data_IF_385386640992
#
_entry.id   IF_385386640992
#
_cell.length_a   1.000
_cell.length_b   1.000
_cell.length_c   1.000
_cell.angle_alpha   90.00
_cell.angle_beta   90.00
_cell.angle_gamma   90.00
#
_symmetry.space_group_name_H-M   'P 1'
#
loop_
_entity.id
_entity.type
_entity.pdbx_description
1 polymer ?
#
# COMPACT_ATOMS: atom_id res chain seq x y z
N UNK A 1 -14.30 -16.36 -0.50
CA UNK A 1 -14.62 -15.78 -1.41
C UNK A 1 -14.40 -13.83 -2.04
N UNK A 2 -14.21 -13.76 -3.53
CA UNK A 2 -13.66 -12.64 -4.26
C UNK A 2 -14.56 -11.36 -3.54
N UNK A 3 -13.46 -10.49 -2.87
CA UNK A 3 -14.27 -9.15 -2.58
C UNK A 3 -14.33 -8.01 -4.06
N UNK A 4 -15.76 -7.72 -3.96
CA UNK A 4 -16.15 -7.06 -4.64
C UNK A 4 -15.97 -5.31 -4.79
N UNK A 5 -16.19 -4.56 -3.50
CA UNK A 5 -16.48 -3.58 -3.18
C UNK A 5 -16.03 -3.38 -1.92
N UNK A 6 -14.99 -2.50 -1.84
CA UNK A 6 -13.76 -2.10 -0.33
C UNK A 6 -15.21 -0.85 0.29
N UNK A 7 -15.15 -1.10 1.62
CA UNK A 7 -15.56 -0.01 2.48
C UNK A 7 -14.06 0.88 3.02
N UNK A 8 -14.04 2.11 3.17
CA UNK A 8 -13.00 2.44 3.36
C UNK A 8 -13.00 3.29 5.32
N UNK A 9 -11.92 2.95 5.99
CA UNK A 9 -11.93 3.80 7.16
C UNK A 9 -10.69 5.21 7.50
N UNK A 10 -10.86 6.03 7.47
CA UNK A 10 -10.11 6.76 7.78
C UNK A 10 -9.40 6.69 9.44
N UNK A 11 -8.25 6.25 9.69
CA UNK A 11 -8.14 6.05 11.07
C UNK A 11 -6.51 6.50 11.28
N UNK A 12 -6.33 6.77 12.56
CA UNK A 12 -5.40 7.43 13.44
C UNK A 12 -4.44 6.58 13.06
N UNK A 13 -4.57 5.26 13.44
CA UNK A 13 -3.60 4.25 13.49
C UNK A 13 -4.32 2.82 12.44
N UNK A 14 -3.51 1.94 12.00
CA UNK A 14 -3.83 0.57 11.67
C UNK A 14 -4.05 -0.22 13.02
N UNK A 15 -5.46 -0.58 12.95
CA UNK A 15 -5.71 -1.54 13.92
C UNK A 15 -4.77 -3.09 13.48
N UNK A 16 -4.50 -3.66 15.00
CA UNK A 16 -3.99 -5.30 15.26
C UNK A 16 -4.55 -6.03 14.07
N UNK A 17 -5.85 -6.03 14.26
CA UNK A 17 -6.82 -7.28 13.46
C UNK A 17 -7.86 -6.07 12.37
N UNK A 18 -7.13 -5.99 10.97
CA UNK A 18 -7.57 -5.81 9.52
C UNK A 18 -8.97 -6.71 9.50
N UNK A 19 -10.09 -6.17 9.12
CA UNK A 19 -11.26 -6.47 9.02
C UNK A 19 -11.06 -6.99 6.73
N UNK A 20 -11.99 -7.86 6.45
CA UNK A 20 -11.96 -8.20 5.25
C UNK A 20 -13.40 -7.33 4.93
N UNK A 21 -12.89 -6.52 3.41
CA UNK A 21 -12.98 -5.66 2.67
C UNK A 21 -13.52 -4.44 3.24
N UNK A 22 -12.24 -4.12 3.90
CA UNK A 22 -12.27 -2.45 4.86
C UNK A 22 -10.70 -2.08 4.23
N UNK A 23 -10.46 -0.80 3.52
CA UNK A 23 -9.51 -0.45 3.68
C UNK A 23 -9.28 0.70 4.66
N UNK A 24 -8.16 0.58 5.02
CA UNK A 24 -7.80 1.28 6.36
C UNK A 24 -6.72 2.41 5.66
N UNK A 25 -6.96 4.12 6.13
CA UNK A 25 -6.37 4.89 5.65
C UNK A 25 -5.68 5.70 6.85
N UNK A 26 -4.42 5.59 7.08
CA UNK A 26 -3.81 6.14 8.30
C UNK A 26 -3.13 7.06 7.52
N UNK A 27 -3.62 8.55 7.60
CA UNK A 27 -3.24 9.71 6.68
C UNK A 27 -1.49 10.04 7.32
N UNK A 28 -1.36 10.03 8.98
CA UNK A 28 -0.30 10.84 9.29
C UNK A 28 0.41 9.68 9.00
N UNK A 29 0.44 8.71 8.65
CA UNK A 29 1.26 7.57 8.08
C UNK A 29 2.07 7.44 6.52
N UNK A 30 1.01 8.29 6.21
CA UNK A 30 1.10 8.16 4.45
C UNK A 30 0.69 6.42 3.89
N UNK A 31 -0.48 5.89 4.70
CA UNK A 31 0.02 4.37 4.26
C UNK A 31 -2.02 3.98 4.45
N UNK A 32 -1.52 2.98 3.41
CA UNK A 32 -2.95 2.34 3.27
C UNK A 32 -3.31 0.69 3.52
N UNK A 33 -4.05 0.18 3.81
CA UNK A 33 -3.82 -1.42 4.42
C UNK A 33 -5.74 -2.07 4.22
N UNK A 34 -5.55 -2.84 4.00
CA UNK A 34 -6.75 -3.93 3.67
C UNK A 34 -6.20 -5.57 3.35
N UNK A 35 -7.34 -6.42 3.38
CA UNK A 35 -6.70 -7.92 3.03
C UNK A 35 -7.48 -7.99 1.50
N UNK A 36 -6.03 -8.79 1.13
CA UNK A 36 -6.32 -8.96 -0.19
C UNK A 36 -7.94 -9.49 -0.51
N UNK A 37 -8.06 -8.67 -1.86
CA UNK A 37 -9.18 -9.12 -2.30
C UNK A 37 -9.77 -9.75 -3.46
N UNK A 38 -8.75 -10.99 -3.17
CA UNK A 38 -8.88 -12.34 -3.63
C UNK A 38 -9.43 -13.01 -2.48
N UNK A 39 -9.70 -12.72 -1.37
CA UNK A 39 -10.13 -13.52 -0.11
C UNK A 39 -9.19 -14.36 0.57
N UNK A 40 -7.94 -14.28 0.28
CA UNK A 40 -6.77 -15.32 0.69
C UNK A 40 -6.42 -14.40 2.60
N UNK A 41 -7.27 -13.65 2.94
CA UNK A 41 -7.06 -13.05 4.28
C UNK A 41 -5.65 -12.19 4.42
N UNK A 42 -4.68 -12.17 3.72
CA UNK A 42 -2.99 -11.64 3.33
C UNK A 42 -3.25 -10.37 3.27
N UNK A 43 -2.64 -9.32 4.85
CA UNK A 43 -2.78 -8.17 4.18
C UNK A 43 -1.60 -7.50 3.18
N UNK A 44 -2.08 -6.49 2.32
CA UNK A 44 -1.80 -5.71 1.63
C UNK A 44 -1.28 -4.24 2.06
N UNK A 45 -0.36 -3.89 2.20
CA UNK A 45 0.40 -2.62 2.55
C UNK A 45 0.52 -1.94 1.37
N UNK A 46 -0.19 -0.19 1.01
CA UNK A 46 -0.03 0.63 0.11
C UNK A 46 0.62 2.08 0.77
N UNK A 47 1.78 2.01 0.83
CA UNK A 47 2.50 3.62 0.95
C UNK A 47 2.22 4.54 -0.02
N UNK A 48 1.56 5.82 0.68
CA UNK A 48 1.18 6.77 -0.30
C UNK A 48 2.08 7.63 -0.26
N UNK A 49 2.95 7.34 -1.01
CA UNK A 49 4.30 8.38 -1.94
C UNK A 49 4.31 8.56 -3.16
N UNK A 50 5.08 9.86 -3.46
CA UNK A 50 5.50 10.29 -4.81
C UNK A 50 5.75 9.10 -5.82
N UNK A 51 6.63 8.09 -5.43
CA UNK A 51 7.20 6.77 -5.75
C UNK A 51 6.57 5.90 -5.80
N UNK A 52 5.49 5.67 -4.82
CA UNK A 52 4.18 4.20 -4.67
C UNK A 52 2.72 4.56 -5.17
N UNK A 53 2.37 3.99 -4.38
CA UNK A 53 0.74 4.70 -4.48
C UNK A 53 -0.24 6.09 -4.38
N UNK A 54 -1.06 6.24 -5.08
CA UNK A 54 -1.75 7.53 -4.60
C UNK A 54 -3.53 7.43 -4.50
N UNK A 55 -3.45 8.06 -3.61
CA UNK A 55 -5.02 7.79 -3.00
C UNK A 55 -6.01 8.96 -3.64
N UNK A 56 -7.13 9.03 -4.52
CA UNK A 56 -7.94 9.66 -4.77
C UNK A 56 -9.16 9.40 -3.70
N UNK A 57 -10.10 10.81 -3.32
CA UNK A 57 -10.84 10.70 -2.56
C UNK A 57 -11.88 11.37 -3.05
N UNK A 58 -12.98 11.42 -3.01
CA UNK A 58 -13.82 12.51 -3.65
C UNK A 58 -15.14 12.96 -2.65
N UNK A 59 -15.05 12.38 -1.25
CA UNK A 59 -15.92 12.90 -0.73
C UNK A 59 -17.11 11.58 -0.07
N UNK A 60 -16.98 10.20 -0.84
CA UNK A 60 -17.59 9.71 -1.39
C UNK A 60 -16.97 7.80 -1.64
N UNK A 61 -16.16 8.05 -2.22
CA UNK A 61 -15.19 6.87 -2.66
C UNK A 61 -13.83 7.07 -3.01
N UNK A 62 -13.08 6.11 -2.94
CA UNK A 62 -11.33 5.92 -2.80
C UNK A 62 -11.49 5.15 -4.05
N UNK A 63 -10.03 5.59 -4.31
CA UNK A 63 -9.50 4.93 -5.85
C UNK A 63 -7.45 4.51 -4.89
N UNK A 64 -7.38 3.55 -5.68
CA UNK A 64 -5.84 3.97 -5.87
C UNK A 64 -4.84 3.42 -7.04
N UNK A 65 -3.70 4.46 -7.27
CA UNK A 65 -3.05 4.23 -8.41
C UNK A 65 -1.57 4.00 -7.78
N UNK A 66 -1.00 3.32 -8.86
CA UNK A 66 -1.45 2.48 -9.50
C UNK A 66 -1.92 0.97 -8.91
N UNK A 67 -2.63 -0.03 -10.05
CA UNK A 67 -3.11 -1.40 -9.90
C UNK A 67 -2.15 -1.74 -7.97
N UNK A 68 -2.64 -2.61 -7.64
CA UNK A 68 -1.88 -3.57 -6.91
C UNK A 68 -1.95 -5.26 -7.46
N UNK A 69 -0.19 -5.27 -7.19
CA UNK A 69 0.13 -6.64 -8.30
C UNK A 69 0.83 -7.53 -6.79
N UNK A 70 -0.20 -8.60 -6.31
CA UNK A 70 0.71 -9.51 -5.09
C UNK A 70 1.13 -10.13 -5.81
N UNK A 71 2.27 -10.04 -6.67
CA UNK A 71 3.02 -10.92 -7.26
C UNK A 71 4.02 -12.19 -6.13
N UNK A 72 3.85 -11.36 -5.00
CA UNK A 72 4.87 -11.90 -3.76
C UNK A 72 4.23 -12.99 -2.75
N UNK A 73 2.70 -12.66 -3.31
CA UNK A 73 1.59 -13.58 -2.44
C UNK A 73 1.48 -15.25 -3.07
N UNK A 74 1.27 -16.34 -2.92
CA UNK A 74 0.19 -17.48 -3.14
C UNK A 74 -0.28 -17.53 -4.24
N UNK A 75 -1.00 -16.34 -3.71
CA UNK A 75 -2.46 -16.02 -4.72
C UNK A 75 -2.34 -15.41 -6.25
N UNK A 76 -1.41 -14.76 -5.94
CA UNK A 76 -0.80 -13.75 -7.42
C UNK A 76 -1.94 -12.63 -7.89
N UNK A 77 -2.79 -12.32 -6.96
CA UNK A 77 -3.40 -11.16 -7.37
C UNK A 77 -3.19 -9.97 -8.32
N UNK A 78 -4.23 -9.76 -9.20
CA UNK A 78 -4.03 -8.10 -9.66
C UNK A 78 -5.31 -7.75 -9.63
N UNK A 79 -5.42 -6.35 -9.46
CA UNK A 79 -6.26 -5.51 -9.14
C UNK A 79 -6.14 -4.22 -9.29
N UNK A 80 -7.35 -3.04 -9.36
CA UNK A 80 -7.18 -1.88 -9.17
C UNK A 80 -8.24 -1.51 -7.70
N UNK A 81 -8.52 -0.63 -7.23
CA UNK A 81 -9.68 0.32 -6.12
C UNK A 81 -9.61 0.95 -6.77
N UNK A 82 -11.12 1.38 -7.60
CA UNK A 82 -11.65 2.80 -8.47
C UNK A 82 -12.88 2.60 -7.50
N UNK A 83 -13.47 3.68 -7.37
CA UNK A 83 -14.45 4.57 -6.78
C UNK A 83 -14.70 3.47 -5.64
N UNK A 84 -14.17 3.34 -4.88
CA UNK A 84 -14.01 1.79 -3.90
C UNK A 84 -14.85 0.23 -4.34
N UNK A 85 -14.65 0.23 -5.58
CA UNK A 85 -14.66 -1.21 -6.23
C UNK A 85 -13.28 -1.62 -6.92
N UNK A 86 -13.22 -2.87 -6.51
CA UNK A 86 -12.50 -4.15 -6.82
C UNK A 86 -12.28 -4.16 -9.01
N UNK A 87 -11.97 -3.75 -9.60
CA UNK A 87 -12.02 -3.84 -11.03
C UNK A 87 -10.36 -4.73 -11.03
N UNK A 88 -10.41 -6.22 -11.27
CA UNK A 88 -9.67 -7.17 -11.30
C UNK A 88 -8.78 -6.78 -12.85
N UNK A 89 -7.32 -7.04 -12.62
CA UNK A 89 -6.78 -6.67 -13.74
C UNK A 89 -6.29 -8.29 -14.10
N UNK A 90 -5.65 -8.29 -15.19
CA UNK A 90 -5.00 -9.72 -15.72
C UNK A 90 -3.90 -10.17 -15.09
N UNK A 91 -3.05 -11.34 -15.00
CA UNK A 91 -1.88 -11.34 -14.86
C UNK A 91 -0.72 -10.98 -15.06
N UNK A 92 0.61 -11.14 -14.92
CA UNK A 92 1.61 -9.97 -15.29
C UNK A 92 2.93 -11.25 -15.52
N UNK A 93 3.64 -11.64 -16.58
CA UNK A 93 4.22 -12.26 -16.77
C UNK A 93 5.61 -11.79 -15.83
N UNK A 94 6.49 -12.53 -15.63
CA UNK A 94 7.94 -12.68 -14.79
C UNK A 94 8.56 -11.23 -15.43
N UNK A 95 8.32 -11.26 -16.58
CA UNK A 95 9.67 -10.25 -17.00
C UNK A 95 8.66 -9.12 -16.65
N UNK A 96 7.40 -8.98 -17.08
CA UNK A 96 6.61 -7.43 -16.77
C UNK A 96 6.43 -6.74 -15.12
N UNK A 97 6.27 -8.05 -14.57
CA UNK A 97 7.32 -8.02 -12.82
C UNK A 97 8.15 -7.60 -12.52
N UNK A 98 9.23 -7.91 -13.66
CA UNK A 98 10.42 -7.67 -13.15
C UNK A 98 10.68 -6.73 -13.53
N UNK A 99 10.19 -6.23 -15.02
CA UNK A 99 10.73 -4.87 -15.29
C UNK A 99 9.96 -3.38 -14.12
N UNK A 100 8.39 -3.74 -14.30
CA UNK A 100 8.26 -2.96 -13.22
C UNK A 100 8.75 -2.63 -12.06
N UNK A 101 8.93 -3.91 -11.34
CA UNK A 101 9.82 -3.49 -10.13
C UNK A 101 11.28 -2.50 -10.72
N UNK A 102 11.83 -2.85 -11.48
CA UNK A 102 13.10 -2.32 -12.10
C UNK A 102 12.43 -0.66 -12.05
N UNK A 103 11.12 -0.49 -12.51
CA UNK A 103 11.04 0.91 -12.57
C UNK A 103 10.80 1.84 -11.47
N UNK A 104 10.06 0.90 -10.65
CA UNK A 104 9.85 1.55 -9.00
C UNK A 104 11.04 1.62 -8.33
N UNK A 105 12.14 0.84 -8.31
CA UNK A 105 13.37 0.96 -7.64
C UNK A 105 14.27 2.18 -8.58
N UNK A 106 14.28 2.44 -9.89
CA UNK A 106 14.81 3.69 -10.40
C UNK A 106 13.89 5.02 -9.87
N UNK A 107 12.85 5.42 -9.87
CA UNK A 107 12.00 6.08 -9.14
C UNK A 107 11.69 6.18 -7.97
N UNK A 108 12.13 5.56 -6.85
CA UNK A 108 12.65 5.54 -5.50
C UNK A 108 14.16 6.43 -5.29
N UNK A 109 15.49 5.94 -6.35
CA UNK A 109 16.51 6.05 -6.85
C UNK A 109 16.64 7.76 -6.48
N UNK A 110 15.84 8.05 -7.55
CA UNK A 110 15.85 9.31 -8.06
C UNK A 110 14.61 10.38 -7.16
N UNK A 111 14.52 9.88 -6.65
CA UNK A 111 13.15 10.59 -5.42
C UNK A 111 14.09 11.07 -4.29
N UNK A 112 14.63 9.88 -3.36
CA UNK A 112 15.45 9.78 -2.63
C UNK A 112 16.71 10.46 -2.10
N UNK A 113 17.46 10.65 -3.70
CA UNK A 113 18.83 10.73 -4.04
C UNK A 113 19.24 12.06 -4.47
N UNK A 114 17.90 12.72 -4.80
CA UNK A 114 17.86 14.18 -5.08
C UNK A 114 18.58 14.81 -3.91
N UNK A 115 19.61 15.83 -4.16
CA UNK A 115 19.94 16.87 -3.21
C UNK A 115 18.74 17.69 -3.29
N UNK A 116 18.01 17.69 -2.21
CA UNK A 116 17.20 18.81 -1.78
C UNK A 116 15.61 18.10 -2.09
N UNK A 117 14.54 17.35 -1.23
CA UNK A 117 13.40 17.65 -0.91
C UNK A 117 13.16 17.41 1.16
N UNK A 118 12.65 18.87 1.25
CA UNK A 118 12.91 19.16 2.51
C UNK A 118 11.62 18.68 3.25
N UNK A 119 10.80 18.01 2.44
CA UNK A 119 9.70 17.60 3.32
C UNK A 119 9.82 15.74 3.86
N UNK A 120 11.05 15.28 2.70
CA UNK A 120 11.04 13.76 2.49
C UNK A 120 11.90 13.18 3.76
N UNK A 121 12.50 14.28 4.25
CA UNK A 121 13.48 13.74 5.55
C UNK A 121 12.85 13.69 6.92
N UNK A 122 11.82 15.00 7.21
CA UNK A 122 11.36 14.68 8.55
C UNK A 122 10.32 13.73 8.55
N UNK A 123 9.88 12.94 7.72
CA UNK A 123 8.68 12.10 7.59
C UNK A 123 9.83 10.65 7.57
N UNK A 124 10.83 10.54 6.74
CA UNK A 124 11.68 9.49 7.25
C UNK A 124 12.44 8.89 8.46
N UNK A 125 12.32 10.30 9.51
CA UNK A 125 13.21 10.20 10.90
C UNK A 125 12.06 9.71 11.70
N UNK A 126 10.68 10.29 11.39
CA UNK A 126 9.44 9.65 12.11
C UNK A 126 9.26 8.09 11.69
N UNK A 127 9.68 7.72 10.79
CA UNK A 127 9.10 6.59 9.77
C UNK A 127 10.40 5.30 10.71
N UNK A 128 11.61 5.63 10.78
CA UNK A 128 12.46 4.62 11.10
C UNK A 128 12.38 4.42 12.49
N UNK A 129 12.33 6.18 13.68
CA UNK A 129 12.04 5.47 14.79
C UNK A 129 10.62 4.76 15.50
N UNK A 130 10.13 4.86 14.54
CA UNK A 130 8.36 3.82 14.77
C UNK A 130 8.77 2.38 14.28
N UNK A 131 9.35 2.73 13.15
CA UNK A 131 9.84 1.06 13.18
C UNK A 131 10.96 -0.12 13.50
N UNK A 132 11.80 0.64 14.31
CA UNK A 132 12.18 0.09 14.89
C UNK A 132 11.92 -0.38 16.40
N UNK A 133 10.55 0.70 16.63
CA UNK A 133 9.49 0.49 17.84
C UNK A 133 8.68 -0.51 17.43
N UNK A 134 8.12 -0.99 16.70
CA UNK A 134 7.49 -2.37 16.07
C UNK A 134 8.62 -3.23 15.67
N UNK A 135 9.91 -3.29 15.43
CA UNK A 135 10.76 -4.22 15.74
C UNK A 135 11.18 -4.58 17.29
N UNK A 136 11.45 -4.02 17.85
CA UNK A 136 11.44 -3.96 19.24
C UNK A 136 10.26 -5.39 19.76
N UNK A 137 9.06 -4.23 19.73
CA UNK A 137 7.61 -5.12 19.91
C UNK A 137 7.72 -6.56 19.47
N UNK A 138 7.83 -6.37 18.12
CA UNK A 138 7.84 -8.29 17.65
C UNK A 138 9.23 -8.70 18.16
N UNK A 139 10.26 -8.65 18.50
CA UNK A 139 11.42 -9.04 19.24
C UNK A 139 11.66 -9.70 20.52
N UNK A 140 10.24 -9.09 21.64
CA UNK A 140 10.20 -9.83 23.02
C UNK A 140 10.67 -9.35 23.99
N UNK A 141 10.36 -8.51 24.59
CA UNK A 141 10.52 -8.44 26.18
C UNK A 141 9.35 -7.22 26.54
#
# INVERSE_FOLDING_TARGET
MTIKKINHKFVDAIPERTEEGVLYLAMDYATAVHKCACGCGREVVTPLSPTDWKMGYDGVSVSLSPSIGNWSFPCRSHYWIKHSNIRWAGDMSDEQIAAGRAHDRRAKGRYYDAPEAPAARANADARQGLWQRFRLWLSGK
#
